data_IF_161140521615
#
_entry.id   IF_161140521615
#
_cell.length_a   1.000
_cell.length_b   1.000
_cell.length_c   1.000
_cell.angle_alpha   90.00
_cell.angle_beta   90.00
_cell.angle_gamma   90.00
#
_symmetry.space_group_name_H-M   'P 1'
#
loop_
_entity.id
_entity.type
_entity.pdbx_description
1 polymer ?
#
# COMPACT_ATOMS: atom_id res chain seq x y z
N UNK A 1 -43.28 24.62 0.83
CA UNK A 1 -43.79 23.60 1.88
C UNK A 1 -42.88 22.55 2.12
N UNK A 2 -41.66 22.52 2.19
CA UNK A 2 -41.35 21.83 3.67
C UNK A 2 -40.82 20.63 3.29
N UNK A 3 -39.82 20.10 3.00
CA UNK A 3 -38.30 20.04 3.83
C UNK A 3 -37.53 20.48 3.31
N UNK A 4 -36.75 21.51 4.23
CA UNK A 4 -35.34 21.78 3.84
C UNK A 4 -35.37 22.61 5.15
N UNK A 5 -34.10 22.45 6.13
CA UNK A 5 -33.37 22.46 7.09
C UNK A 5 -33.76 22.46 8.20
N UNK A 6 -33.01 20.88 8.79
CA UNK A 6 -31.70 21.54 9.91
C UNK A 6 -30.72 21.71 9.21
N UNK A 7 -29.93 22.82 8.83
CA UNK A 7 -28.99 23.29 9.67
C UNK A 7 -27.81 22.65 10.23
N UNK A 8 -26.40 22.62 9.49
CA UNK A 8 -25.17 23.50 9.56
C UNK A 8 -25.20 23.28 10.83
N UNK A 9 -23.37 22.75 10.92
CA UNK A 9 -22.58 23.99 11.63
C UNK A 9 -21.36 22.77 11.68
N UNK A 10 -20.19 23.13 11.27
CA UNK A 10 -19.10 22.14 11.91
C UNK A 10 -18.95 20.76 11.30
N UNK A 11 -18.04 19.96 10.64
CA UNK A 11 -16.65 20.70 10.25
C UNK A 11 -16.44 21.07 8.99
N UNK A 12 -15.87 22.51 8.73
CA UNK A 12 -15.11 22.82 7.85
C UNK A 12 -13.87 21.53 7.83
N UNK A 13 -13.86 20.90 6.56
CA UNK A 13 -12.77 19.96 5.94
C UNK A 13 -11.72 20.88 6.26
N UNK A 14 -10.72 21.02 6.74
CA UNK A 14 -9.62 22.36 7.31
C UNK A 14 -9.12 22.33 5.91
N UNK A 15 -9.08 24.09 5.22
CA UNK A 15 -8.59 24.17 4.27
C UNK A 15 -7.12 23.43 4.67
N UNK A 16 -6.97 22.89 4.20
CA UNK A 16 -4.86 22.20 4.09
C UNK A 16 -4.10 23.59 3.90
N UNK A 17 -3.96 24.35 4.68
CA UNK A 17 -3.14 25.89 4.24
C UNK A 17 -1.96 24.73 3.08
N UNK A 18 -1.64 24.96 2.33
CA UNK A 18 -0.50 24.82 1.43
C UNK A 18 0.82 25.00 2.34
N UNK A 19 0.86 23.95 3.32
CA UNK A 19 2.28 23.95 4.20
C UNK A 19 3.31 24.20 3.11
N UNK A 20 4.15 24.60 2.66
CA UNK A 20 5.84 25.20 2.68
C UNK A 20 5.77 23.62 1.62
N UNK A 21 5.81 23.97 0.37
CA UNK A 21 6.64 23.45 -0.78
C UNK A 21 7.48 22.16 -0.16
N UNK A 22 7.04 21.20 0.24
CA UNK A 22 7.91 19.97 0.94
C UNK A 22 7.45 18.90 -0.67
N UNK A 23 8.21 19.60 -1.73
CA UNK A 23 8.13 18.60 -2.68
C UNK A 23 9.12 17.31 -2.31
N UNK A 24 8.55 15.74 -1.65
CA UNK A 24 9.06 14.78 -1.87
C UNK A 24 9.73 14.33 -3.13
N UNK A 25 11.33 14.24 -3.02
CA UNK A 25 12.09 13.25 -3.92
C UNK A 25 10.94 12.17 -4.27
N UNK A 26 11.53 11.41 -5.82
CA UNK A 26 11.49 9.74 -5.86
C UNK A 26 11.85 8.98 -5.39
N UNK A 27 13.31 9.51 -4.86
CA UNK A 27 14.14 8.87 -3.67
C UNK A 27 13.55 8.62 -2.28
N UNK A 28 13.36 9.74 -1.98
CA UNK A 28 13.05 9.69 -0.34
C UNK A 28 11.94 10.02 -0.34
N UNK A 29 10.74 9.98 -1.21
CA UNK A 29 9.44 9.85 -0.92
C UNK A 29 8.52 8.60 -1.14
N UNK A 30 9.49 7.85 -2.52
CA UNK A 30 9.17 6.84 -2.99
C UNK A 30 9.73 5.26 -3.48
N UNK A 31 10.98 5.39 -3.46
CA UNK A 31 12.59 4.42 -3.28
C UNK A 31 12.24 3.90 -2.17
N UNK A 32 12.74 4.56 -1.32
CA UNK A 32 13.36 4.13 -0.09
C UNK A 32 11.39 3.84 0.91
N UNK A 33 10.60 4.39 0.63
CA UNK A 33 10.30 3.94 1.94
C UNK A 33 9.19 2.45 1.02
N UNK A 34 9.60 2.37 0.08
CA UNK A 34 8.80 1.08 -0.65
C UNK A 34 9.75 -0.04 -0.41
N UNK A 35 11.45 0.03 -0.66
CA UNK A 35 12.34 -0.71 -0.67
C UNK A 35 11.86 -0.99 1.22
N UNK A 36 12.42 -0.28 2.06
CA UNK A 36 12.03 -0.70 3.59
C UNK A 36 10.67 -1.49 3.73
N UNK A 37 9.80 -0.97 2.82
CA UNK A 37 8.27 -1.94 3.35
C UNK A 37 8.58 -3.56 2.85
N UNK A 38 9.09 -3.35 1.73
CA UNK A 38 9.82 -5.01 1.55
C UNK A 38 10.69 -5.90 1.61
N UNK A 39 11.44 -5.60 2.40
CA UNK A 39 12.66 -6.10 3.14
C UNK A 39 12.19 -5.80 4.54
N UNK A 40 11.48 -7.54 4.64
CA UNK A 40 11.04 -7.60 6.12
C UNK A 40 11.80 -8.94 6.74
N UNK A 41 11.08 -9.14 7.55
CA UNK A 41 11.59 -10.51 8.23
C UNK A 41 11.66 -11.76 7.77
N UNK A 42 10.65 -12.05 6.98
CA UNK A 42 10.60 -13.21 5.94
C UNK A 42 11.65 -13.31 4.90
N UNK A 43 12.20 -12.17 4.67
CA UNK A 43 13.53 -12.03 3.55
C UNK A 43 15.00 -12.91 4.50
N UNK A 44 14.94 -13.06 5.60
CA UNK A 44 15.74 -13.51 6.45
C UNK A 44 16.11 -14.61 6.90
N UNK A 45 14.57 -14.67 7.59
CA UNK A 45 14.40 -16.12 8.38
C UNK A 45 13.93 -17.00 7.65
N UNK A 46 13.06 -16.89 6.20
CA UNK A 46 12.27 -17.96 5.89
C UNK A 46 12.54 -18.00 4.52
N UNK A 47 13.43 -17.04 3.32
CA UNK A 47 14.13 -17.15 2.45
C UNK A 47 14.97 -19.05 2.49
N UNK A 48 15.55 -18.79 3.55
CA UNK A 48 17.07 -19.24 3.28
C UNK A 48 16.42 -20.97 3.84
N UNK A 49 15.33 -21.21 4.58
CA UNK A 49 14.69 -22.31 4.69
C UNK A 49 13.86 -22.99 3.77
N UNK A 50 13.65 -22.11 2.71
CA UNK A 50 12.66 -22.17 1.93
C UNK A 50 13.73 -22.88 0.74
N UNK A 51 14.76 -22.39 0.73
CA UNK A 51 16.15 -23.01 -0.52
C UNK A 51 16.14 -23.77 0.11
N UNK A 52 16.43 -24.36 1.45
CA UNK A 52 16.91 -25.71 1.54
C UNK A 52 16.01 -26.67 1.87
N UNK A 53 14.84 -26.51 1.68
CA UNK A 53 13.72 -27.49 1.15
C UNK A 53 13.28 -28.03 -0.20
N UNK A 54 13.03 -26.66 -1.05
CA UNK A 54 12.83 -26.72 -2.59
C UNK A 54 13.70 -26.78 -3.07
N UNK A 55 14.70 -26.79 -2.55
CA UNK A 55 15.99 -26.97 -3.61
C UNK A 55 16.05 -25.75 -4.67
N UNK A 56 17.31 -25.30 -5.22
CA UNK A 56 17.85 -23.99 -5.98
C UNK A 56 17.48 -23.88 -6.75
N UNK A 57 16.95 -25.03 -7.52
CA UNK A 57 16.07 -24.65 -9.30
C UNK A 57 14.75 -24.31 -8.82
N UNK A 58 13.81 -25.29 -7.92
CA UNK A 58 12.62 -24.57 -7.70
C UNK A 58 12.23 -23.46 -7.21
N UNK A 59 13.16 -23.46 -6.11
CA UNK A 59 13.45 -22.13 -5.29
C UNK A 59 13.49 -21.09 -6.07
N UNK A 60 14.54 -20.70 -6.95
CA UNK A 60 14.44 -19.48 -7.84
C UNK A 60 13.24 -19.43 -8.90
N UNK A 61 12.61 -20.77 -8.96
CA UNK A 61 11.51 -20.40 -10.06
C UNK A 61 10.17 -19.68 -9.27
N UNK A 62 10.47 -20.05 -7.81
CA UNK A 62 9.02 -19.40 -6.88
C UNK A 62 8.79 -18.29 -6.79
N UNK A 63 10.56 -17.68 -6.17
CA UNK A 63 10.29 -16.24 -6.13
C UNK A 63 10.39 -15.26 -7.54
N UNK A 64 11.02 -16.19 -8.95
CA UNK A 64 10.29 -15.12 -10.35
C UNK A 64 9.22 -15.26 -10.52
N UNK A 65 8.48 -16.51 -10.13
CA UNK A 65 6.63 -16.38 -10.01
C UNK A 65 6.08 -14.97 -8.68
N UNK A 66 6.59 -14.99 -7.88
CA UNK A 66 6.25 -13.95 -7.01
C UNK A 66 6.85 -12.53 -7.35
N UNK A 67 7.78 -12.25 -8.19
CA UNK A 67 8.35 -10.89 -8.73
C UNK A 67 7.12 -10.71 -9.60
N UNK A 68 7.03 -11.81 -10.56
CA UNK A 68 6.44 -11.21 -12.01
C UNK A 68 4.95 -11.05 -11.50
N UNK A 69 3.73 -11.33 -10.90
CA UNK A 69 2.67 -11.27 -9.69
C UNK A 69 3.12 -10.07 -9.89
N UNK A 70 3.88 -9.47 -8.61
CA UNK A 70 4.39 -8.38 -8.15
C UNK A 70 4.09 -6.92 -9.25
N UNK A 71 5.16 -7.28 -10.15
CA UNK A 71 5.47 -6.30 -11.22
C UNK A 71 3.85 -6.04 -12.25
N UNK A 72 3.25 -7.14 -12.25
CA UNK A 72 2.01 -7.04 -12.68
C UNK A 72 0.82 -6.38 -12.33
N UNK A 73 1.11 -6.38 -11.12
CA UNK A 73 0.13 -5.78 -9.67
C UNK A 73 1.10 -4.21 -9.69
N UNK A 74 2.21 -3.83 -9.55
CA UNK A 74 2.46 -2.52 -9.28
C UNK A 74 2.73 -1.70 -10.94
N UNK A 75 2.51 -2.39 -11.86
CA UNK A 75 1.99 -2.05 -13.92
C UNK A 75 0.96 -1.51 -13.78
N UNK A 76 -0.57 -2.26 -12.92
CA UNK A 76 -1.15 -1.86 -12.49
C UNK A 76 -2.18 -0.78 -11.59
N UNK A 77 -1.41 -0.83 -11.28
CA UNK A 77 -1.21 0.69 -9.78
C UNK A 77 -0.99 1.77 -10.47
N UNK A 78 0.36 1.73 -11.71
CA UNK A 78 0.88 2.88 -12.06
C UNK A 78 -0.02 3.35 -13.11
N UNK A 79 -0.49 2.65 -13.84
CA UNK A 79 -2.04 3.08 -14.73
C UNK A 79 -2.84 3.58 -13.80
N UNK A 80 -3.72 3.21 -12.62
CA UNK A 80 -4.46 3.74 -11.91
C UNK A 80 -3.97 5.26 -11.44
N UNK A 81 -2.82 4.89 -11.35
CA UNK A 81 -1.91 6.51 -10.85
C UNK A 81 -1.59 7.48 -11.87
N UNK A 82 -1.91 7.30 -13.12
CA UNK A 82 -1.73 8.08 -14.15
C UNK A 82 -3.18 8.61 -14.49
N UNK A 83 -4.40 8.12 -14.34
CA UNK A 83 -5.77 8.52 -14.95
C UNK A 83 -6.42 8.93 -14.08
N UNK A 84 -5.64 10.12 -13.00
CA UNK A 84 -6.62 11.09 -11.88
C UNK A 84 -5.79 12.18 -11.92
N UNK A 85 -6.86 13.34 -11.58
CA UNK A 85 -6.39 14.59 -11.16
C UNK A 85 -6.11 14.33 -9.56
N UNK A 86 -5.00 13.88 -9.32
CA UNK A 86 -4.43 14.30 -7.54
C UNK A 86 -4.01 15.66 -7.11
N UNK A 87 -5.65 15.47 -5.85
CA UNK A 87 -5.42 16.46 -5.42
C UNK A 87 -5.55 15.64 -4.24
N UNK A 88 -4.23 16.33 -3.31
CA UNK A 88 -3.46 16.17 -2.25
C UNK A 88 -4.31 14.48 -1.27
N UNK A 89 -3.92 13.02 -1.74
CA UNK A 89 -4.42 12.75 -0.83
C UNK A 89 -3.60 11.03 -1.60
N UNK A 90 -4.02 9.82 -0.31
CA UNK A 90 -3.04 8.93 -0.09
C UNK A 90 -3.47 7.82 -1.16
N UNK A 91 -2.91 6.56 -1.28
CA UNK A 91 -3.66 5.66 -2.04
C UNK A 91 -4.99 5.13 -2.46
N UNK A 92 -5.78 5.23 -0.98
CA UNK A 92 -6.99 5.26 -0.95
C UNK A 92 -7.91 6.18 -2.24
N UNK A 93 -7.34 6.97 -1.50
CA UNK A 93 -8.10 8.38 -2.38
C UNK A 93 -8.30 8.49 -4.00
N UNK A 94 -6.49 7.72 -4.20
CA UNK A 94 -6.42 7.93 -5.86
C UNK A 94 -7.21 6.41 -6.32
N UNK A 95 -7.71 5.33 -5.60
CA UNK A 95 -8.30 4.58 -5.91
C UNK A 95 -10.26 4.46 -6.44
N UNK A 96 -10.14 5.14 -5.19
CA UNK A 96 -11.95 5.28 -4.95
C UNK A 96 -12.43 6.65 -5.99
N UNK A 97 -11.20 7.52 -6.48
CA UNK A 97 -11.69 8.56 -7.11
C UNK A 97 -11.73 7.65 -8.70
N UNK A 98 -10.92 7.02 -9.23
CA UNK A 98 -10.25 6.38 -10.74
C UNK A 98 -11.18 4.77 -10.94
N UNK A 99 -12.03 4.24 -9.93
CA UNK A 99 -13.10 2.95 -9.88
C UNK A 99 -14.35 2.86 -9.22
N UNK A 100 -14.08 4.50 -8.68
CA UNK A 100 -15.39 4.65 -7.88
C UNK A 100 -15.66 4.47 -6.50
N UNK A 101 -16.22 4.74 -5.71
CA UNK A 101 -16.88 4.44 -4.44
C UNK A 101 -16.72 3.22 -3.86
N UNK A 102 -17.34 2.31 -4.63
CA UNK A 102 -18.06 0.85 -4.04
C UNK A 102 -16.58 0.04 -4.27
N UNK A 103 -15.98 -0.47 -5.08
CA UNK A 103 -14.66 -1.04 -5.64
C UNK A 103 -13.67 -0.38 -4.97
N UNK A 104 -13.43 0.85 -4.44
CA UNK A 104 -12.28 1.73 -3.47
C UNK A 104 -12.45 1.33 -2.23
N UNK A 105 -13.76 0.99 -1.39
CA UNK A 105 -13.73 0.71 -0.30
C UNK A 105 -13.44 -0.88 0.11
N UNK A 106 -13.67 -1.90 -0.68
CA UNK A 106 -13.35 -3.08 -1.17
C UNK A 106 -12.18 -3.57 -0.96
N UNK A 107 -11.57 -2.87 -1.94
CA UNK A 107 -9.85 -2.62 -1.84
C UNK A 107 -9.20 -2.63 -1.16
N UNK A 108 -9.82 -1.27 -0.15
CA UNK A 108 -9.12 -0.26 0.75
C UNK A 108 -9.56 -1.45 2.15
N UNK A 109 -10.18 -2.16 2.48
CA UNK A 109 -11.02 -2.88 3.15
C UNK A 109 -10.17 -3.72 3.45
N UNK A 110 -9.87 -4.58 2.21
CA UNK A 110 -8.64 -6.14 1.59
C UNK A 110 -7.22 -5.50 2.15
N UNK A 111 -6.78 -4.62 1.69
CA UNK A 111 -5.64 -3.49 2.08
C UNK A 111 -5.38 -2.78 3.91
N UNK A 112 -6.07 -2.61 4.34
CA UNK A 112 -6.35 -2.48 5.62
C UNK A 112 -5.79 -3.20 6.37
N UNK A 113 -6.63 -4.87 6.19
CA UNK A 113 -6.76 -6.40 6.86
C UNK A 113 -5.66 -6.79 6.56
N UNK A 114 -4.97 -6.50 5.66
CA UNK A 114 -3.52 -7.44 4.91
C UNK A 114 -2.49 -6.96 5.72
N UNK A 115 -2.13 -5.34 5.81
CA UNK A 115 -1.66 -4.64 6.75
C UNK A 115 -1.50 -4.74 8.00
N UNK A 116 -2.53 -4.81 8.66
CA UNK A 116 -2.74 -5.77 10.06
C UNK A 116 -1.92 -6.96 10.20
N UNK A 117 -2.49 -7.52 9.04
CA UNK A 117 -1.67 -9.29 10.11
C UNK A 117 -0.58 -9.30 8.96
N UNK A 118 0.19 -8.43 8.57
CA UNK A 118 1.62 -8.33 8.08
C UNK A 118 2.19 -7.76 9.14
N UNK A 119 1.31 -6.50 9.80
CA UNK A 119 2.41 -6.23 10.72
C UNK A 119 2.53 -7.20 12.02
N UNK A 120 1.49 -7.79 11.99
CA UNK A 120 1.34 -9.16 13.56
C UNK A 120 2.58 -10.21 13.40
N UNK A 121 2.72 -10.42 11.87
CA UNK A 121 3.66 -11.32 11.56
C UNK A 121 5.07 -10.78 11.76
N UNK A 122 5.23 -9.61 11.14
CA UNK A 122 6.77 -8.81 11.43
C UNK A 122 7.15 -9.10 13.23
N UNK A 123 5.68 -8.53 14.21
CA UNK A 123 6.33 -8.74 15.35
C UNK A 123 6.52 -9.97 15.40
N UNK A 124 6.06 -11.12 15.13
CA UNK A 124 6.39 -12.45 15.50
C UNK A 124 7.55 -13.11 15.03
N UNK A 125 8.01 -12.25 13.30
CA UNK A 125 9.11 -12.93 13.65
C UNK A 125 10.63 -12.34 13.93
N UNK A 126 9.76 -11.02 15.03
CA UNK A 126 11.20 -10.53 15.51
C UNK A 126 11.30 -11.35 16.81
N UNK A 127 10.04 -11.81 17.69
CA UNK A 127 10.06 -12.78 18.65
C UNK A 127 11.39 -14.02 18.46
N UNK A 128 10.83 -14.89 17.27
CA UNK A 128 11.46 -15.81 16.94
C UNK A 128 13.07 -15.39 16.68
N UNK A 129 13.44 -13.98 16.71
CA UNK A 129 14.90 -13.83 15.86
C UNK A 129 15.64 -13.63 17.06
N UNK A 130 14.73 -13.49 18.75
CA UNK A 130 15.29 -13.13 19.51
C UNK A 130 15.46 -13.59 20.43
#
# INVERSE_FOLDING_TARGET
MAIQSQSQTGDAAPAIKPSRNNKQGLYLGVIFPCVSNILGVILFLRLPWLMGKAGTWMGTLMVVFSLLVTGITASSLAAVATNGKIQGGGAYFLISRSMGPAIGAAVGLCFFLANSIGAAMYFLGTVEAW
#
